data_IF_320408889169
#
_entry.id   IF_320408889169
#
_cell.length_a   1.000
_cell.length_b   1.000
_cell.length_c   1.000
_cell.angle_alpha   90.00
_cell.angle_beta   90.00
_cell.angle_gamma   90.00
#
_symmetry.space_group_name_H-M   'P 1'
#
loop_
_entity.id
_entity.type
_entity.pdbx_description
1 polymer ?
#
# COMPACT_ATOMS: atom_id res chain seq x y z
N UNK A 1 -25.44 0.60 8.71
CA UNK A 1 -24.32 0.60 8.82
C UNK A 1 -23.74 0.08 10.00
N UNK A 2 -22.92 -1.05 10.22
CA UNK A 2 -22.49 -2.05 11.33
C UNK A 2 -21.24 -1.61 11.94
N UNK A 3 -20.70 -0.62 11.44
CA UNK A 3 -19.39 -0.22 11.72
C UNK A 3 -19.02 1.54 11.56
N UNK A 4 -18.12 1.81 12.62
CA UNK A 4 -17.57 3.81 12.54
C UNK A 4 -15.96 3.41 12.41
N UNK A 5 -15.80 4.40 11.15
CA UNK A 5 -14.14 4.16 10.78
C UNK A 5 -13.99 5.03 12.07
N UNK A 6 -12.14 4.15 12.68
CA UNK A 6 -11.40 4.62 13.80
C UNK A 6 -10.55 5.89 13.60
N UNK A 7 -10.12 4.93 12.09
CA UNK A 7 -8.65 5.83 12.10
C UNK A 7 -8.76 5.51 10.17
N UNK A 8 -8.09 5.52 9.22
CA UNK A 8 -7.86 5.24 7.99
C UNK A 8 -6.28 5.56 8.07
N UNK A 9 -5.99 5.12 7.06
CA UNK A 9 -4.51 5.22 6.03
C UNK A 9 -4.52 4.80 4.98
N UNK A 10 -3.78 5.14 3.79
CA UNK A 10 -3.08 5.15 2.76
C UNK A 10 -1.71 4.74 2.17
N UNK A 11 -2.02 4.37 1.31
CA UNK A 11 -0.42 3.89 0.53
C UNK A 11 -0.10 5.46 0.12
N UNK A 12 1.62 5.63 0.20
CA UNK A 12 2.53 6.45 0.16
C UNK A 12 3.36 5.99 -0.58
N UNK A 13 4.34 6.47 -1.60
CA UNK A 13 5.66 6.78 -1.72
C UNK A 13 6.71 6.96 -1.20
N UNK A 14 7.56 6.71 -0.72
CA UNK A 14 8.83 7.34 0.33
C UNK A 14 9.62 7.10 -0.34
N UNK A 15 10.72 8.15 -0.75
CA UNK A 15 11.79 7.63 -1.32
C UNK A 15 13.25 8.77 -0.52
N UNK A 16 14.42 8.11 -0.86
CA UNK A 16 15.50 9.01 -0.39
C UNK A 16 15.98 9.80 -1.22
N UNK A 17 15.65 10.95 -0.44
CA UNK A 17 15.15 12.33 -1.36
C UNK A 17 16.91 12.94 -1.54
N UNK A 18 18.09 12.45 -0.56
CA UNK A 18 19.41 12.36 -0.61
C UNK A 18 20.00 12.64 -2.00
N UNK A 19 19.78 11.04 -2.24
CA UNK A 19 20.18 10.39 -3.23
C UNK A 19 19.66 10.56 -4.58
N UNK A 20 18.16 10.99 -4.42
CA UNK A 20 17.55 11.36 -5.59
C UNK A 20 17.90 13.08 -5.81
N UNK A 21 18.05 13.98 -5.34
CA UNK A 21 19.09 14.74 -5.30
C UNK A 21 20.28 14.99 -5.83
N UNK A 22 21.34 14.31 -5.27
CA UNK A 22 22.48 13.88 -5.71
C UNK A 22 22.85 13.24 -7.11
N UNK A 23 21.92 12.62 -7.95
CA UNK A 23 21.81 12.30 -9.10
C UNK A 23 20.70 12.29 -9.73
N UNK A 24 19.89 13.85 -10.09
CA UNK A 24 19.12 14.57 -10.39
C UNK A 24 17.81 13.67 -10.58
N UNK A 25 17.67 13.05 -9.97
CA UNK A 25 16.44 11.89 -10.13
C UNK A 25 14.87 12.59 -9.80
N UNK A 26 13.97 12.14 -10.30
CA UNK A 26 12.62 13.24 -9.72
C UNK A 26 11.60 11.99 -9.05
N UNK A 27 10.62 12.03 -8.25
CA UNK A 27 9.67 10.79 -7.65
C UNK A 27 8.92 10.37 -9.07
N UNK A 28 8.49 9.21 -9.37
CA UNK A 28 7.76 9.06 -10.41
C UNK A 28 6.27 9.45 -10.08
N UNK A 29 5.39 9.64 -11.17
CA UNK A 29 3.89 10.15 -10.97
C UNK A 29 3.24 8.92 -12.05
N UNK A 30 4.03 8.13 -12.83
CA UNK A 30 3.18 7.12 -13.40
C UNK A 30 4.27 5.62 -13.04
N UNK A 31 3.77 4.51 -13.27
CA UNK A 31 4.12 3.14 -13.29
C UNK A 31 5.20 2.81 -14.15
N UNK A 32 4.92 3.49 -15.55
CA UNK A 32 6.10 3.36 -16.57
C UNK A 32 7.22 4.09 -15.99
N UNK A 33 6.90 5.82 -15.27
CA UNK A 33 8.12 6.63 -15.05
C UNK A 33 8.73 5.64 -13.75
N UNK A 34 7.91 4.85 -12.73
CA UNK A 34 8.79 4.08 -12.16
C UNK A 34 9.40 3.13 -12.28
N UNK A 35 9.08 2.34 -13.62
CA UNK A 35 9.69 1.14 -14.73
C UNK A 35 11.52 1.86 -14.52
N UNK A 36 10.87 3.20 -15.40
CA UNK A 36 12.21 3.51 -16.04
C UNK A 36 13.47 4.26 -14.93
N UNK A 37 12.78 4.50 -13.88
CA UNK A 37 13.66 5.26 -12.95
C UNK A 37 14.42 4.12 -11.99
N UNK A 38 13.74 2.54 -11.78
CA UNK A 38 13.97 1.74 -11.33
C UNK A 38 15.31 1.13 -12.28
N UNK A 39 15.30 1.22 -13.22
CA UNK A 39 16.25 0.64 -14.55
C UNK A 39 17.28 1.50 -14.23
N UNK A 40 17.16 2.68 -14.14
CA UNK A 40 18.43 3.93 -13.69
C UNK A 40 18.68 4.15 -12.62
N UNK A 41 18.18 3.65 -11.27
CA UNK A 41 19.07 3.30 -9.94
C UNK A 41 19.90 2.25 -10.00
N UNK A 42 19.41 1.13 -10.82
CA UNK A 42 20.09 -0.37 -10.92
C UNK A 42 21.45 0.31 -12.02
N UNK A 43 21.51 1.10 -12.62
CA UNK A 43 22.84 1.64 -13.49
C UNK A 43 23.53 2.31 -12.33
N UNK A 44 23.16 3.36 -11.85
CA UNK A 44 24.04 4.08 -10.26
C UNK A 44 24.30 2.95 -9.27
N UNK A 45 23.27 2.19 -8.63
CA UNK A 45 24.08 0.96 -7.71
C UNK A 45 23.02 -0.11 -7.99
N UNK A 46 23.98 -0.99 -9.18
CA UNK A 46 23.42 -2.60 -9.40
C UNK A 46 23.49 -3.59 -8.57
N UNK A 47 23.79 -3.30 -6.86
CA UNK A 47 23.63 -4.02 -5.97
C UNK A 47 22.22 -3.86 -5.13
N UNK A 48 21.26 -2.87 -5.32
CA UNK A 48 19.86 -1.87 -5.26
C UNK A 48 19.43 -2.98 -5.43
N UNK A 49 18.03 -3.13 -4.76
CA UNK A 49 16.55 -3.57 -5.30
C UNK A 49 15.96 -2.02 -5.17
N UNK A 50 15.65 -1.35 -6.03
CA UNK A 50 14.99 0.14 -6.24
C UNK A 50 13.80 0.41 -5.25
N UNK A 51 12.89 -0.63 -5.58
CA UNK A 51 11.68 -0.43 -4.62
C UNK A 51 11.42 -1.38 -3.98
N UNK A 52 10.87 -1.37 -2.37
CA UNK A 52 10.03 -2.48 -1.78
C UNK A 52 8.76 -1.92 -1.87
N UNK A 53 7.49 -2.72 -1.67
CA UNK A 53 6.58 -2.41 -1.60
C UNK A 53 5.74 -3.72 -0.61
N UNK A 54 5.36 -2.78 0.32
CA UNK A 54 4.85 -3.58 1.72
C UNK A 54 3.29 -4.76 1.54
N UNK A 55 3.06 -4.20 0.70
CA UNK A 55 1.60 -5.02 0.76
C UNK A 55 0.75 -5.28 -0.88
N UNK A 56 1.59 -6.65 -1.56
CA UNK A 56 1.15 -7.50 -2.29
C UNK A 56 -0.54 -7.47 -2.89
N UNK A 57 -1.51 -7.40 -1.79
CA UNK A 57 -2.90 -7.75 -1.96
C UNK A 57 -3.13 -6.20 -2.33
N UNK A 58 -2.62 -5.03 -1.22
CA UNK A 58 -3.03 -3.46 -1.89
C UNK A 58 -2.65 -3.08 -3.01
N UNK A 59 -1.07 -3.68 -4.01
CA UNK A 59 -1.09 -3.65 -4.94
C UNK A 59 -1.94 -3.99 -6.43
N UNK A 60 -1.81 -5.07 -5.85
CA UNK A 60 -3.24 -5.81 -6.92
C UNK A 60 -4.49 -5.14 -7.11
N UNK A 61 -4.78 -4.75 -5.66
CA UNK A 61 -6.69 -3.97 -5.59
C UNK A 61 -6.21 -2.51 -5.99
N UNK A 62 -5.56 -1.92 -5.97
CA UNK A 62 -4.85 -0.28 -6.61
C UNK A 62 -4.83 -0.57 -7.92
N UNK A 63 -4.04 -1.72 -8.62
CA UNK A 63 -3.87 -1.80 -10.15
C UNK A 63 -5.28 -2.00 -10.66
N UNK A 64 -5.89 -2.81 -9.94
CA UNK A 64 -7.70 -3.27 -10.70
C UNK A 64 -8.17 -1.64 -10.47
N UNK A 65 -8.17 -1.16 -9.65
CA UNK A 65 -8.76 0.47 -9.62
C UNK A 65 -8.86 1.39 -10.26
N UNK A 66 -7.31 1.36 -10.68
CA UNK A 66 -6.59 2.62 -11.90
C UNK A 66 -6.74 2.23 -13.14
N UNK A 67 -6.63 0.94 -13.69
CA UNK A 67 -7.03 0.35 -14.71
C UNK A 67 -8.52 0.34 -14.90
N UNK A 68 -9.38 0.47 -14.00
CA UNK A 68 -10.69 0.29 -14.12
C UNK A 68 -11.60 -1.32 -14.35
N UNK A 69 -10.65 -2.17 -14.05
CA UNK A 69 -10.86 -3.86 -14.12
C UNK A 69 -12.09 -4.11 -13.30
N UNK A 70 -12.33 -5.43 -13.33
CA UNK A 70 -13.34 -5.74 -12.22
C UNK A 70 -12.33 -6.70 -11.05
N UNK A 71 -13.13 -6.56 -9.92
CA UNK A 71 -11.99 -7.21 -8.58
C UNK A 71 -12.64 -8.27 -7.68
N UNK A 72 -13.76 -7.45 -6.85
CA UNK A 72 -14.56 -8.06 -6.24
C UNK A 72 -16.16 -7.58 -6.55
N UNK A 73 -17.43 -7.87 -6.06
CA UNK A 73 -18.95 -7.54 -6.41
C UNK A 73 -19.63 -7.81 -5.10
N UNK A 74 -20.21 -6.95 -4.57
CA UNK A 74 -20.91 -7.55 -2.78
C UNK A 74 -22.29 -8.21 -3.73
N UNK A 75 -22.42 -8.50 -4.76
CA UNK A 75 -23.96 -9.41 -5.51
C UNK A 75 -23.58 -9.96 -6.64
N UNK A 76 -24.05 -11.01 -6.94
CA UNK A 76 -23.78 -11.67 -7.80
C UNK A 76 -22.91 -12.62 -8.02
N UNK A 77 -21.77 -12.44 -9.07
CA UNK A 77 -20.79 -13.72 -9.09
C UNK A 77 -19.73 -12.15 -7.96
N UNK A 78 -19.27 -12.90 -7.50
CA UNK A 78 -18.40 -12.06 -6.44
C UNK A 78 -16.91 -11.69 -6.63
N UNK A 79 -16.01 -13.09 -7.35
CA UNK A 79 -14.65 -13.15 -7.85
C UNK A 79 -14.93 -12.50 -9.09
N UNK A 80 -14.69 -11.93 -9.57
CA UNK A 80 -14.29 -11.09 -11.01
C UNK A 80 -12.65 -10.23 -11.20
N UNK A 81 -11.94 -10.86 -10.61
CA UNK A 81 -10.83 -10.56 -10.81
C UNK A 81 -9.64 -11.42 -12.21
N UNK A 82 -10.25 -12.90 -12.81
CA UNK A 82 -9.21 -13.32 -13.43
C UNK A 82 -9.82 -12.82 -14.49
N UNK A 83 -8.79 -11.43 -15.06
CA UNK A 83 -9.23 -11.19 -16.34
C UNK A 83 -7.78 -10.66 -17.08
N UNK A 84 -8.25 -10.43 -18.63
CA UNK A 84 -6.66 -10.55 -19.46
C UNK A 84 -5.79 -9.17 -18.78
N UNK A 85 -6.54 -8.31 -18.48
CA UNK A 85 -5.89 -7.13 -17.86
C UNK A 85 -4.96 -7.08 -16.75
N UNK A 86 -5.96 -8.08 -15.70
CA UNK A 86 -5.25 -8.11 -14.61
C UNK A 86 -4.03 -9.28 -14.64
N UNK A 87 -4.14 -10.17 -15.53
CA UNK A 87 -2.89 -10.78 -15.66
C UNK A 87 -1.46 -10.04 -16.33
N UNK A 88 -2.44 -9.32 -16.84
CA UNK A 88 -0.77 -8.55 -17.99
C UNK A 88 -0.47 -7.45 -16.64
N UNK A 89 -0.88 -6.57 -15.81
CA UNK A 89 -0.11 -6.25 -14.90
C UNK A 89 0.49 -7.14 -13.97
N UNK A 90 0.02 -8.04 -13.53
CA UNK A 90 0.50 -9.18 -12.83
C UNK A 90 1.70 -9.88 -13.40
N UNK A 91 1.80 -10.01 -14.90
CA UNK A 91 3.31 -10.13 -15.69
C UNK A 91 4.38 -8.97 -15.20
N UNK A 92 3.42 -7.95 -15.85
CA UNK A 92 4.55 -6.96 -15.70
C UNK A 92 5.46 -6.62 -14.65
N UNK A 93 4.99 -7.07 -13.17
CA UNK A 93 5.80 -7.36 -11.97
C UNK A 93 6.23 -7.77 -11.54
N UNK A 94 5.61 -9.10 -12.36
CA UNK A 94 6.62 -10.44 -11.66
C UNK A 94 7.62 -10.22 -13.10
N UNK A 95 8.22 -9.36 -13.91
CA UNK A 95 9.16 -9.12 -14.49
C UNK A 95 10.08 -8.42 -13.76
N UNK A 96 9.53 -7.19 -13.10
CA UNK A 96 10.26 -6.55 -12.23
C UNK A 96 10.93 -7.14 -11.57
N UNK A 97 10.49 -8.11 -10.59
CA UNK A 97 10.85 -9.18 -9.61
C UNK A 97 12.11 -9.54 -10.26
N UNK A 98 11.63 -10.60 -11.35
CA UNK A 98 12.93 -11.33 -12.33
C UNK A 98 13.83 -10.54 -12.79
N UNK A 99 13.82 -9.07 -13.00
CA UNK A 99 14.88 -8.15 -13.04
C UNK A 99 15.39 -7.38 -11.97
N UNK A 100 15.11 -7.78 -10.60
CA UNK A 100 15.83 -7.03 -9.38
C UNK A 100 15.19 -5.83 -9.14
N UNK A 101 14.07 -5.49 -9.92
CA UNK A 101 13.54 -3.62 -9.79
C UNK A 101 12.87 -3.68 -8.62
N UNK A 102 12.39 -4.83 -7.83
CA UNK A 102 11.40 -4.62 -7.13
C UNK A 102 11.45 -5.73 -5.86
N UNK A 103 11.33 -5.50 -4.53
CA UNK A 103 10.74 -6.78 -3.59
C UNK A 103 9.31 -6.48 -2.89
N UNK A 104 9.31 -7.61 -2.61
CA UNK A 104 7.48 -7.02 -1.38
C UNK A 104 7.81 -8.40 -0.07
N UNK A 105 6.89 -7.48 0.51
CA UNK A 105 6.88 -8.09 2.12
C UNK A 105 7.19 -9.52 2.24
N UNK A 106 6.37 -10.49 1.71
CA UNK A 106 6.26 -11.75 1.08
C UNK A 106 7.24 -12.35 1.39
N UNK A 107 7.97 -12.04 -0.05
CA UNK A 107 8.96 -12.50 -0.67
C UNK A 107 10.15 -11.96 -0.04
N UNK A 108 10.61 -10.83 1.10
CA UNK A 108 11.65 -10.42 1.95
C UNK A 108 11.37 -11.00 2.93
N UNK A 109 10.29 -11.43 3.40
CA UNK A 109 9.68 -12.23 4.73
C UNK A 109 9.45 -10.99 6.14
N UNK A 110 9.77 -9.75 5.65
CA UNK A 110 9.58 -8.74 6.59
C UNK A 110 8.99 -7.57 5.53
N UNK A 111 8.64 -6.40 6.74
CA UNK A 111 8.56 -4.89 5.77
C UNK A 111 9.79 -4.14 5.14
N UNK A 112 9.24 -3.74 3.67
CA UNK A 112 10.18 -3.61 2.82
C UNK A 112 11.04 -2.03 3.44
N UNK A 113 10.69 -1.37 4.53
CA UNK A 113 10.96 -0.55 5.39
C UNK A 113 12.27 -1.03 5.41
N UNK A 114 12.82 -1.87 5.60
CA UNK A 114 14.16 -2.87 6.70
C UNK A 114 14.84 -2.57 5.44
N UNK A 115 14.60 -2.27 4.44
CA UNK A 115 15.57 -2.21 2.99
C UNK A 115 15.90 -1.02 2.98
N UNK A 116 14.92 0.19 2.99
CA UNK A 116 14.81 1.22 2.66
C UNK A 116 15.29 2.27 3.39
N UNK A 117 15.56 1.54 4.58
CA UNK A 117 16.19 2.43 5.62
C UNK A 117 17.58 1.88 6.02
N UNK A 118 18.32 1.03 5.71
CA UNK A 118 19.25 -0.28 5.53
C UNK A 118 20.53 1.40 5.51
N UNK A 119 21.44 0.84 6.27
CA UNK A 119 22.63 1.51 6.05
C UNK A 119 23.71 0.72 5.47
N UNK A 120 23.57 -0.52 5.47
CA UNK A 120 24.75 -1.69 4.68
C UNK A 120 24.03 -2.72 4.03
N UNK A 121 24.57 -3.63 2.75
CA UNK A 121 23.84 -4.51 2.45
C UNK A 121 23.41 -3.75 1.01
N UNK A 122 22.47 -5.10 0.98
CA UNK A 122 20.97 -4.76 -0.35
C UNK A 122 20.24 -4.01 0.73
N UNK A 123 19.70 -2.46 -0.06
CA UNK A 123 19.35 -1.64 -0.19
C UNK A 123 18.02 -1.13 -0.71
N UNK A 124 17.18 -0.28 -0.89
CA UNK A 124 16.32 0.25 -1.60
C UNK A 124 16.23 1.88 -1.21
N UNK A 125 15.94 2.41 -2.79
CA UNK A 125 15.64 3.93 -2.81
C UNK A 125 14.56 4.19 -2.67
N UNK A 126 13.73 3.51 -2.68
CA UNK A 126 12.19 3.71 -2.31
C UNK A 126 11.07 2.63 -1.65
N UNK A 127 10.59 2.80 -1.53
CA UNK A 127 9.44 1.92 -0.69
C UNK A 127 8.25 2.54 -0.24
N UNK A 128 6.82 1.80 -1.08
CA UNK A 128 5.71 1.84 -0.92
C UNK A 128 4.64 0.99 0.16
N UNK A 129 4.32 1.84 1.08
CA UNK A 129 4.10 1.34 2.45
C UNK A 129 2.82 2.41 3.05
N UNK A 130 2.53 1.96 4.23
CA UNK A 130 0.96 2.63 4.87
C UNK A 130 1.66 3.81 4.95
N UNK A 131 1.04 4.98 5.42
CA UNK A 131 1.13 5.98 5.60
C UNK A 131 0.81 5.93 7.50
N UNK A 132 0.90 5.31 7.94
CA UNK A 132 0.70 4.50 9.44
C UNK A 132 1.75 4.14 9.73
N UNK A 133 2.53 4.09 8.86
CA UNK A 133 4.02 3.39 8.87
C UNK A 133 5.12 4.31 8.42
N UNK A 134 4.95 5.54 8.13
CA UNK A 134 5.92 6.61 8.31
C UNK A 134 7.02 6.48 8.85
N UNK A 135 6.93 6.38 10.29
CA UNK A 135 8.23 6.12 11.57
C UNK A 135 8.98 5.34 11.05
N UNK A 136 9.09 4.14 10.87
CA UNK A 136 9.32 2.94 10.41
C UNK A 136 10.30 2.79 8.64
N UNK A 137 9.84 4.48 7.87
CA UNK A 137 10.53 4.63 7.03
C UNK A 137 11.47 5.58 7.12
N UNK A 138 11.96 6.25 8.11
CA UNK A 138 13.06 7.06 8.65
C UNK A 138 14.15 6.33 9.29
N UNK A 139 15.01 6.13 8.41
CA UNK A 139 16.73 5.90 9.14
C UNK A 139 16.65 6.27 10.69
N UNK A 140 17.68 5.48 11.20
CA UNK A 140 18.49 6.22 12.45
C UNK A 140 18.81 6.90 12.47
N UNK A 141 19.74 7.82 13.58
CA UNK A 141 20.21 8.93 13.41
C UNK A 141 21.10 8.61 13.92
N UNK A 142 22.73 8.46 12.90
CA UNK A 142 24.27 8.49 13.33
C UNK A 142 24.31 8.97 14.51
N UNK A 143 25.64 8.33 14.90
CA UNK A 143 26.39 8.82 16.27
C UNK A 143 26.65 10.46 16.28
N UNK A 144 26.77 11.27 15.17
CA UNK A 144 26.63 12.70 14.96
C UNK A 144 25.81 13.54 15.45
N UNK A 145 24.35 12.34 15.31
CA UNK A 145 22.77 13.16 15.71
C UNK A 145 22.70 13.67 14.38
N UNK A 146 23.48 13.10 13.20
CA UNK A 146 22.11 13.53 11.91
C UNK A 146 21.70 12.02 11.21
N UNK A 147 20.41 12.38 10.34
CA UNK A 147 20.12 11.46 9.51
C UNK A 147 21.12 11.08 8.63
N UNK A 148 21.42 9.69 7.87
CA UNK A 148 22.18 9.29 7.02
C UNK A 148 21.40 9.63 5.67
N UNK A 149 20.25 10.01 5.41
CA UNK A 149 19.83 10.72 4.17
C UNK A 149 17.72 11.73 4.48
N UNK A 150 17.59 12.01 4.07
CA UNK A 150 16.63 12.83 4.27
C UNK A 150 15.14 12.09 3.49
N UNK A 151 14.49 12.09 4.47
CA UNK A 151 13.04 10.82 3.76
C UNK A 151 12.05 11.99 3.09
N UNK A 152 11.84 12.20 1.28
CA UNK A 152 10.97 12.50 0.53
C UNK A 152 9.27 11.51 0.70
N UNK A 153 8.20 11.70 0.90
CA UNK A 153 7.18 11.61 0.73
C UNK A 153 6.48 11.84 -0.38
N UNK A 154 5.89 11.15 -1.05
CA UNK A 154 4.88 11.71 -2.39
C UNK A 154 3.69 10.34 -2.35
N UNK A 155 2.31 10.75 -3.51
CA UNK A 155 1.92 10.02 -3.92
C UNK A 155 2.47 8.42 -4.37
N UNK A 156 1.42 7.77 -4.69
CA UNK A 156 2.24 6.51 -5.18
C UNK A 156 1.70 6.53 -7.08
N UNK A 157 2.38 5.95 -7.62
CA UNK A 157 2.39 6.33 -9.03
C UNK A 157 1.03 5.63 -9.69
N UNK A 158 0.34 6.38 -10.67
CA UNK A 158 -0.71 6.15 -11.07
C UNK A 158 -0.54 5.64 -12.91
N UNK A 159 -1.59 4.65 -13.58
CA UNK A 159 -1.85 4.42 -14.62
C UNK A 159 -2.49 5.36 -15.34
N UNK A 160 -2.98 6.51 -14.87
CA UNK A 160 -3.35 7.72 -15.32
C UNK A 160 -3.51 8.92 -13.97
N UNK A 161 -2.68 9.77 -13.63
CA UNK A 161 -2.63 10.90 -13.02
C UNK A 161 -3.68 11.92 -12.52
N UNK A 162 -4.07 11.51 -14.18
CA UNK A 162 -5.85 12.58 -14.20
C UNK A 162 -7.04 11.94 -13.21
N UNK A 163 -6.97 10.32 -13.00
CA UNK A 163 -7.81 9.76 -12.48
C UNK A 163 -7.25 8.96 -11.43
N UNK A 164 -6.77 9.78 -10.49
CA UNK A 164 -5.49 8.80 -9.70
C UNK A 164 -6.52 8.26 -8.54
N UNK A 165 -6.11 6.65 -8.20
CA UNK A 165 -6.74 5.72 -7.00
C UNK A 165 -5.82 5.69 -6.20
N UNK A 166 -5.94 5.83 -4.96
CA UNK A 166 -5.26 4.74 -3.83
C UNK A 166 -6.11 4.22 -2.92
N UNK A 167 -5.43 3.10 -2.01
CA UNK A 167 -6.67 2.43 -1.15
C UNK A 167 -6.57 3.12 -0.09
N UNK A 168 -7.93 3.29 0.65
CA UNK A 168 -8.53 3.94 1.99
C UNK A 168 -8.25 2.45 2.97
N UNK A 169 -7.63 2.56 3.85
CA UNK A 169 -7.63 1.54 4.73
C UNK A 169 -7.96 1.97 6.23
N UNK A 170 -7.45 0.65 6.72
CA UNK A 170 -7.28 1.08 8.39
C UNK A 170 -8.94 0.64 9.41
N UNK A 171 -8.61 0.44 10.68
CA UNK A 171 -9.51 -0.37 11.74
C UNK A 171 -10.95 0.47 11.64
N UNK A 172 -12.04 0.00 11.86
CA UNK A 172 -13.50 0.48 11.92
C UNK A 172 -13.58 -0.20 13.65
N UNK A 173 -14.48 0.49 13.92
CA UNK A 173 -15.01 -0.29 15.18
C UNK A 173 -16.36 -0.79 15.15
N UNK A 174 -16.57 -1.90 15.35
CA UNK A 174 -18.20 -2.99 15.61
C UNK A 174 -19.09 -2.69 17.63
N UNK A 175 -19.75 -2.86 17.88
CA UNK A 175 -20.74 -2.96 19.03
C UNK A 175 -21.65 -4.17 18.80
N UNK A 176 -20.98 -5.08 19.46
CA UNK A 176 -22.01 -6.58 19.60
C UNK A 176 -22.99 -6.58 20.25
N UNK A 177 -24.05 -7.04 20.13
CA UNK A 177 -25.46 -7.20 20.51
C UNK A 177 -25.03 -7.96 22.00
N UNK A 178 -25.43 -7.51 23.24
CA UNK A 178 -25.16 -8.00 24.71
C UNK A 178 -26.39 -8.22 25.21
N UNK A 179 -27.42 -8.66 26.35
CA UNK A 179 -27.67 -8.77 26.92
C UNK A 179 -28.08 -7.53 27.80
N UNK A 180 -27.00 -6.73 28.68
CA UNK A 180 -26.96 -5.74 29.17
C UNK A 180 -26.96 -4.40 28.15
N UNK A 181 -27.96 -3.75 28.55
CA UNK A 181 -28.39 -2.74 27.62
C UNK A 181 -27.35 -1.72 28.23
N UNK A 182 -26.86 -1.23 29.33
CA UNK A 182 -26.08 -0.29 30.09
C UNK A 182 -24.58 -0.43 29.56
N UNK A 183 -24.21 -1.79 29.22
CA UNK A 183 -22.81 -1.84 28.49
C UNK A 183 -22.94 -1.88 26.73
N UNK A 184 -24.16 -1.64 26.34
CA UNK A 184 -24.16 -1.31 25.07
C UNK A 184 -24.09 -0.02 24.88
N UNK A 185 -24.56 0.52 25.57
CA UNK A 185 -24.44 2.18 25.84
C UNK A 185 -23.34 2.86 26.08
N UNK A 186 -22.36 2.33 27.13
CA UNK A 186 -20.96 2.23 27.84
C UNK A 186 -20.42 2.36 26.49
N UNK A 187 -20.32 1.24 25.60
CA UNK A 187 -19.75 0.89 24.82
C UNK A 187 -20.21 1.94 23.33
N UNK A 188 -21.24 2.57 23.37
CA UNK A 188 -21.68 3.02 22.27
C UNK A 188 -20.74 4.98 22.87
N UNK A 189 -21.01 5.10 23.85
CA UNK A 189 -20.34 6.46 24.43
C UNK A 189 -18.77 6.54 23.56
N UNK A 190 -18.07 5.33 24.53
CA UNK A 190 -16.41 5.23 24.08
C UNK A 190 -15.86 5.31 22.42
N UNK A 191 -17.29 4.81 21.81
CA UNK A 191 -16.99 4.94 20.54
C UNK A 191 -17.12 6.06 20.08
N UNK A 192 -18.26 6.46 20.56
CA UNK A 192 -18.65 8.19 19.64
C UNK A 192 -17.36 9.04 19.90
N UNK A 193 -16.72 9.14 21.92
CA UNK A 193 -15.86 9.51 22.32
C UNK A 193 -14.98 9.45 21.00
N UNK A 194 -14.18 8.58 20.92
CA UNK A 194 -12.98 7.91 19.61
C UNK A 194 -12.72 8.59 18.25
N UNK A 195 -14.56 8.49 17.47
CA UNK A 195 -14.33 8.54 16.46
C UNK A 195 -15.45 10.03 16.23
N UNK A 196 -15.61 11.19 17.13
CA UNK A 196 -16.13 12.65 17.22
C UNK A 196 -15.65 13.31 17.80
N UNK A 197 -14.32 12.86 18.61
CA UNK A 197 -14.29 13.94 19.48
C UNK A 197 -12.80 14.65 18.44
N UNK A 198 -12.77 16.13 18.00
CA UNK A 198 -11.92 16.28 17.33
C UNK A 198 -10.56 15.98 17.74
N UNK A 199 -10.08 16.96 19.38
CA UNK A 199 -8.71 16.66 20.24
C UNK A 199 -8.09 15.56 19.73
N UNK A 200 -9.08 14.40 20.30
CA UNK A 200 -8.15 13.17 20.49
C UNK A 200 -8.11 12.60 19.24
N UNK A 201 -8.86 12.49 17.92
CA UNK A 201 -8.36 12.50 16.76
C UNK A 201 -7.16 12.99 15.46
N UNK A 202 -7.15 14.65 16.25
CA UNK A 202 -5.70 15.30 16.13
C UNK A 202 -4.81 14.38 16.63
N UNK A 203 -4.95 14.11 17.95
CA UNK A 203 -3.75 13.48 18.97
C UNK A 203 -3.11 12.21 18.45
N UNK A 204 -4.23 11.59 17.64
CA UNK A 204 -4.30 10.08 18.04
C UNK A 204 -3.50 9.76 16.49
N UNK A 205 -3.76 10.98 15.62
CA UNK A 205 -3.47 10.91 14.22
C UNK A 205 -2.02 11.44 14.27
N UNK A 206 -1.73 12.42 15.11
CA UNK A 206 -0.28 12.83 15.01
C UNK A 206 0.75 12.19 15.73
N UNK A 207 0.23 10.99 17.02
CA UNK A 207 0.88 10.40 17.17
C UNK A 207 1.12 8.45 16.03
N UNK A 208 0.01 8.22 15.36
CA UNK A 208 0.03 6.82 15.01
C UNK A 208 0.37 7.20 13.98
N UNK A 209 0.18 7.99 12.93
CA UNK A 209 0.12 8.67 11.50
C UNK A 209 -1.39 8.12 10.50
N UNK A 210 -1.75 7.67 11.39
CA UNK A 210 -3.18 7.78 10.53
C UNK A 210 -3.82 9.11 10.36
N UNK A 211 -4.67 8.27 9.49
CA UNK A 211 -5.28 9.64 9.10
C UNK A 211 -6.88 10.03 9.69
N UNK A 212 -6.70 11.61 10.32
CA UNK A 212 -8.25 11.28 10.95
C UNK A 212 -9.60 11.17 10.40
N UNK A 213 -10.69 10.47 10.71
CA UNK A 213 -11.79 10.35 10.60
C UNK A 213 -12.97 10.81 9.79
N UNK A 214 -12.44 12.50 10.77
CA UNK A 214 -13.75 13.25 10.42
C UNK A 214 -13.03 14.84 10.22
N UNK A 215 -13.65 15.29 8.98
CA UNK A 215 -12.86 16.75 8.79
C UNK A 215 -12.68 18.17 9.28
N UNK A 216 -13.27 18.04 10.41
CA UNK A 216 -13.08 18.74 11.38
C UNK A 216 -12.01 19.30 12.26
N UNK A 217 -10.85 17.87 12.00
CA UNK A 217 -9.48 18.44 12.65
C UNK A 217 -9.02 18.46 11.61
N UNK A 218 -9.17 19.14 10.43
CA UNK A 218 -7.98 19.91 9.48
C UNK A 218 -8.01 21.50 10.30
N UNK A 219 -9.33 21.60 10.83
CA UNK A 219 -9.38 22.79 11.86
C UNK A 219 -8.60 23.43 12.86
N UNK A 220 -8.40 22.12 13.31
CA UNK A 220 -7.61 22.24 15.00
C UNK A 220 -6.39 22.45 14.73
N UNK A 221 -6.02 23.45 15.61
CA UNK A 221 -4.36 24.54 15.40
C UNK A 221 -3.50 23.28 15.73
N UNK A 222 -3.50 22.31 16.56
CA UNK A 222 -2.03 21.79 17.01
C UNK A 222 -1.96 20.57 15.75
N UNK A 223 -3.08 20.22 14.98
CA UNK A 223 -2.86 19.72 13.90
C UNK A 223 -3.06 20.06 12.45
N UNK A 224 -2.98 21.62 12.47
CA UNK A 224 -2.88 22.41 11.52
C UNK A 224 -1.43 22.23 10.97
N UNK A 225 -0.71 23.20 12.13
CA UNK A 225 1.16 23.33 12.72
C UNK A 225 1.39 21.95 12.42
N UNK A 226 1.05 21.19 13.23
CA UNK A 226 1.59 19.66 12.70
C UNK A 226 1.97 19.17 11.43
N UNK A 227 1.05 19.61 10.58
CA UNK A 227 1.01 19.16 9.21
C UNK A 227 2.15 20.73 8.17
N UNK A 228 1.40 21.81 8.58
CA UNK A 228 2.44 22.41 8.35
C UNK A 228 4.15 22.81 8.71
N UNK A 229 4.25 21.99 9.96
CA UNK A 229 5.85 21.27 9.40
C UNK A 229 6.33 20.55 9.34
N UNK A 230 5.63 19.59 8.19
CA UNK A 230 6.05 18.97 7.44
C UNK A 230 7.26 19.35 6.15
N UNK A 231 7.24 20.61 5.95
CA UNK A 231 8.19 21.28 5.25
C UNK A 231 9.83 21.17 6.19
N UNK A 232 9.95 20.75 7.12
CA UNK A 232 11.13 20.98 8.22
C UNK A 232 12.05 19.66 7.67
N UNK A 233 11.37 18.71 7.08
CA UNK A 233 12.88 17.89 6.44
C UNK A 233 12.48 16.29 7.91
N UNK A 234 12.64 16.95 8.94
CA UNK A 234 12.59 15.15 10.00
C UNK A 234 11.31 14.94 10.58
N UNK A 235 10.66 15.45 9.94
CA UNK A 235 8.96 15.33 10.51
C UNK A 235 8.21 13.94 9.65
N UNK A 236 8.96 12.87 9.42
CA UNK A 236 8.20 12.13 8.27
C UNK A 236 6.32 11.85 8.71
N UNK A 237 6.61 11.63 9.63
CA UNK A 237 4.78 11.69 10.32
C UNK A 237 3.76 13.15 9.89
N UNK A 238 4.45 14.06 9.75
CA UNK A 238 3.86 15.18 9.03
C UNK A 238 3.92 15.39 7.62
N UNK A 239 5.02 14.85 7.43
CA UNK A 239 5.11 14.63 5.36
C UNK A 239 4.11 13.92 5.14
N UNK A 240 3.63 12.30 6.05
CA UNK A 240 3.04 11.12 5.58
C UNK A 240 1.63 12.11 5.41
N UNK A 241 1.07 12.75 6.26
CA UNK A 241 -0.61 13.17 6.99
C UNK A 241 -0.85 14.31 5.29
N UNK A 242 0.66 15.29 5.32
CA UNK A 242 0.08 16.28 4.06
C UNK A 242 0.04 15.61 3.01
N UNK A 243 0.51 14.43 2.30
CA UNK A 243 0.36 14.20 1.61
C UNK A 243 -0.61 13.17 1.37
N UNK A 244 -1.95 12.29 2.29
CA UNK A 244 -2.57 12.23 2.61
C UNK A 244 -3.92 12.73 2.48
N UNK A 245 -3.38 14.23 3.02
CA UNK A 245 -4.46 15.05 2.85
C UNK A 245 -4.35 15.18 1.64
N UNK A 246 -3.56 15.85 0.45
CA UNK A 246 -3.58 15.87 -0.63
C UNK A 246 -4.58 14.41 -1.76
N UNK A 247 -4.07 14.01 -1.40
CA UNK A 247 -4.29 12.66 -2.28
C UNK A 247 -6.02 12.40 -1.39
N UNK A 248 -6.65 12.96 -0.98
CA UNK A 248 -8.39 12.55 -0.13
C UNK A 248 -8.92 12.29 -1.20
N UNK A 249 -9.25 12.89 -2.40
CA UNK A 249 -10.33 12.53 -3.66
C UNK A 249 -10.04 11.32 -4.07
N UNK A 250 -8.73 10.73 -3.96
CA UNK A 250 -8.23 9.84 -4.73
C UNK A 250 -8.54 8.41 -3.76
N UNK A 251 -9.34 8.61 -2.78
CA UNK A 251 -9.37 7.42 -2.02
C UNK A 251 -10.58 6.37 -2.42
N UNK A 252 -10.16 4.98 -2.39
CA UNK A 252 -11.13 3.61 -2.97
C UNK A 252 -11.68 2.94 -1.59
N UNK A 253 -11.93 2.49 -1.61
CA UNK A 253 -12.43 1.12 -0.09
C UNK A 253 -12.96 0.10 -1.59
N UNK A 254 -12.43 -1.21 -1.21
CA UNK A 254 -13.57 -2.49 -1.61
C UNK A 254 -15.05 -2.96 -1.00
N UNK A 255 -15.62 -3.27 -2.14
CA UNK A 255 -16.52 -3.86 -1.81
C UNK A 255 -16.52 -5.01 -0.15
N UNK A 256 -17.65 -4.74 0.46
CA UNK A 256 -17.66 -5.37 2.02
C UNK A 256 -18.81 -6.88 1.58
N UNK A 257 -17.92 -7.91 2.04
CA UNK A 257 -19.25 -8.53 1.65
C UNK A 257 -18.62 -10.33 2.41
N UNK A 258 -18.49 -11.53 2.57
CA UNK A 258 -18.38 -12.69 3.23
C UNK A 258 -17.57 -13.41 1.58
N UNK A 259 -16.17 -13.42 1.93
CA UNK A 259 -15.46 -13.61 1.42
C UNK A 259 -14.52 -12.23 0.86
N UNK A 260 -14.79 -11.20 0.87
CA UNK A 260 -13.53 -10.17 0.67
C UNK A 260 -12.64 -10.06 1.17
N UNK A 261 -12.59 -10.47 2.33
CA UNK A 261 -11.16 -10.90 3.04
C UNK A 261 -9.80 -11.91 2.84
N UNK A 262 -11.32 -13.18 2.25
CA UNK A 262 -10.41 -14.24 1.39
C UNK A 262 -9.81 -13.79 0.08
N UNK A 263 -10.48 -13.10 -0.93
CA UNK A 263 -9.72 -12.49 -2.08
C UNK A 263 -8.74 -11.91 -2.11
N UNK A 264 -8.99 -10.95 -0.38
CA UNK A 264 -7.90 -9.78 -0.73
C UNK A 264 -6.44 -10.92 -0.04
N UNK A 265 -6.54 -11.83 0.03
CA UNK A 265 -5.35 -12.79 1.01
C UNK A 265 -4.93 -13.36 -0.27
N UNK A 266 -6.09 -14.08 -0.98
CA UNK A 266 -5.63 -14.67 -2.86
C UNK A 266 -5.36 -13.95 -3.75
N UNK A 267 -5.61 -12.62 -3.81
CA UNK A 267 -4.50 -11.91 -4.99
C UNK A 267 -2.88 -11.32 -4.54
N UNK A 268 -2.76 -11.42 -2.88
CA UNK A 268 -1.33 -11.36 -2.51
C UNK A 268 -0.98 -12.07 -2.73
N UNK A 269 -1.29 -13.70 -2.33
CA UNK A 269 -0.35 -14.90 -2.71
C UNK A 269 -0.06 -15.21 -4.21
N UNK A 270 -1.04 -14.80 -5.06
CA UNK A 270 -1.27 -15.31 -6.14
C UNK A 270 -0.17 -14.18 -7.01
N UNK A 271 0.10 -12.12 -6.34
CA UNK A 271 1.24 -11.61 -6.40
C UNK A 271 2.48 -12.09 -6.43
N UNK A 272 2.76 -12.44 -5.27
CA UNK A 272 4.32 -12.82 -4.89
C UNK A 272 4.24 -14.19 -5.36
N UNK A 273 3.38 -15.43 -5.92
CA UNK A 273 3.49 -16.50 -6.27
C UNK A 273 4.19 -16.31 -7.77
N UNK A 274 3.20 -15.46 -8.81
CA UNK A 274 3.77 -15.23 -10.22
C UNK A 274 5.03 -14.09 -10.12
N UNK A 275 5.61 -13.75 -9.08
CA UNK A 275 7.15 -13.17 -8.95
C UNK A 275 7.79 -14.26 -8.59
N UNK A 276 7.83 -15.27 -8.06
CA UNK A 276 8.74 -16.07 -7.17
C UNK A 276 8.52 -17.37 -8.82
N UNK A 277 7.55 -17.41 -9.78
CA UNK A 277 7.48 -18.28 -10.60
C UNK A 277 8.33 -17.25 -11.81
N UNK A 278 8.67 -16.43 -11.90
CA UNK A 278 8.78 -15.41 -13.30
C UNK A 278 10.59 -15.49 -12.66
N UNK A 279 11.22 -15.44 -11.06
CA UNK A 279 12.67 -16.03 -10.98
C UNK A 279 12.95 -17.10 -10.90
N UNK A 280 11.93 -18.09 -11.39
CA UNK A 280 12.46 -19.41 -11.28
C UNK A 280 12.42 -19.64 -12.51
N UNK A 281 11.92 -19.29 -13.69
CA UNK A 281 12.36 -19.23 -14.99
C UNK A 281 13.08 -18.80 -15.63
N UNK A 282 13.75 -17.66 -14.72
CA UNK A 282 14.94 -16.94 -15.06
C UNK A 282 15.16 -16.05 -16.30
N UNK A 283 15.80 -15.76 -17.67
CA UNK A 283 15.61 -15.33 -18.36
C UNK A 283 14.42 -14.98 -19.48
N UNK A 284 13.72 -14.57 -19.10
CA UNK A 284 12.24 -13.82 -19.25
C UNK A 284 12.29 -13.42 -21.16
N UNK A 285 13.83 -13.05 -21.50
CA UNK A 285 13.79 -12.40 -22.89
C UNK A 285 13.68 -13.75 -23.74
N UNK A 286 13.71 -15.20 -23.51
CA UNK A 286 13.41 -16.22 -23.83
C UNK A 286 11.76 -16.57 -24.27
N UNK A 287 11.37 -16.58 -25.56
CA UNK A 287 10.15 -16.68 -26.13
C UNK A 287 9.34 -17.97 -24.86
N UNK A 288 10.07 -18.94 -25.09
CA UNK A 288 9.99 -20.33 -24.14
C UNK A 288 9.39 -20.07 -22.71
N UNK A 289 9.86 -18.95 -21.52
CA UNK A 289 10.14 -18.81 -20.36
C UNK A 289 9.14 -17.80 -20.15
N UNK A 290 8.82 -16.89 -21.58
CA UNK A 290 8.02 -16.11 -21.41
C UNK A 290 6.41 -16.77 -21.30
N UNK A 291 6.14 -17.48 -22.49
CA UNK A 291 4.97 -18.41 -22.45
C UNK A 291 5.09 -18.97 -21.47
N UNK A 292 6.03 -19.26 -20.60
CA UNK A 292 5.41 -20.63 -19.74
C UNK A 292 4.94 -19.58 -18.20
N UNK A 293 5.42 -18.63 -18.26
CA UNK A 293 5.27 -17.62 -17.22
C UNK A 293 3.16 -16.84 -17.53
N UNK A 294 3.16 -17.04 -18.94
CA UNK A 294 2.32 -16.90 -18.77
C UNK A 294 0.82 -17.66 -18.81
N UNK A 295 1.53 -19.39 -19.13
CA UNK A 295 0.48 -20.19 -17.60
C UNK A 295 0.99 -19.95 -16.84
N UNK A 296 1.80 -20.02 -15.81
CA UNK A 296 1.54 -20.75 -14.50
C UNK A 296 0.55 -19.25 -14.15
N UNK A 297 1.15 -17.79 -14.51
CA UNK A 297 0.08 -16.88 -13.90
C UNK A 297 -1.52 -17.35 -14.43
N UNK A 298 -1.77 -17.77 -15.50
CA UNK A 298 -3.42 -18.21 -15.71
C UNK A 298 -3.73 -19.17 -14.61
N UNK A 299 -2.83 -20.60 -14.49
CA UNK A 299 -3.17 -21.19 -13.33
C UNK A 299 -2.98 -20.76 -12.13
N UNK A 300 -2.45 -19.91 -11.87
CA UNK A 300 -2.63 -19.03 -10.26
C UNK A 300 -3.79 -18.19 -10.35
N UNK A 301 -3.92 -17.39 -11.28
CA UNK A 301 -5.42 -16.84 -11.38
C UNK A 301 -6.63 -17.33 -10.83
N UNK A 302 -6.78 -19.05 -11.64
CA UNK A 302 -7.96 -20.05 -11.42
C UNK A 302 -8.16 -20.47 -10.31
N UNK A 303 -6.66 -20.75 -9.80
CA UNK A 303 -6.51 -21.49 -8.39
C UNK A 303 -7.27 -20.51 -7.11
N UNK A 304 -6.79 -19.16 -7.41
CA UNK A 304 -7.26 -17.77 -6.32
C UNK A 304 -8.78 -18.28 -6.39
N UNK A 305 -9.24 -17.74 -7.87
CA UNK A 305 -10.62 -17.63 -7.94
C UNK A 305 -11.27 -19.38 -7.21
N UNK A 306 -10.77 -20.54 -7.62
CA UNK A 306 -11.25 -21.67 -7.23
C UNK A 306 -11.52 -21.45 -5.12
N UNK A 307 -10.42 -21.20 -4.85
CA UNK A 307 -10.05 -21.14 -3.02
C UNK A 307 -11.24 -19.69 -2.65
N UNK A 308 -11.63 -18.66 -3.52
CA UNK A 308 -12.49 -17.62 -3.23
C UNK A 308 -13.54 -18.06 -2.87
N UNK A 309 -13.86 -18.65 -4.28
CA UNK A 309 -15.54 -19.76 -3.92
C UNK A 309 -15.69 -20.77 -3.17
N UNK A 310 -14.63 -21.72 -2.80
CA UNK A 310 -15.17 -22.93 -1.91
C UNK A 310 -14.72 -21.81 -0.36
N UNK A 311 -14.31 -21.04 -0.19
CA UNK A 311 -14.59 -19.89 1.38
C UNK A 311 -15.86 -19.54 1.65
N UNK A 312 -16.84 -19.55 0.23
CA UNK A 312 -18.34 -18.58 0.84
C UNK A 312 -19.36 -20.00 0.46
N UNK A 313 -18.87 -20.85 -0.56
CA UNK A 313 -19.97 -22.00 -0.45
C UNK A 313 -20.55 -22.85 0.87
N UNK A 314 -20.45 -22.42 1.83
CA UNK A 314 -21.22 -22.54 3.24
C UNK A 314 -21.83 -21.40 3.61
N UNK A 315 -21.65 -20.02 3.10
CA UNK A 315 -22.34 -18.98 3.38
C UNK A 315 -24.12 -18.77 2.40
N UNK A 316 -24.21 -19.43 1.63
CA UNK A 316 -25.48 -19.72 0.77
C UNK A 316 -25.96 -18.02 0.06
N UNK A 317 -24.73 -17.59 -0.45
CA UNK A 317 -24.60 -16.21 -0.99
C UNK A 317 -24.25 -16.23 -2.72
#
# INVERSE_FOLDING_TARGET
MYTLPMSKSTEVLYYNKTFFDANGLTPPTTWDEMEALCNKIVEIDPYSIPLGYDSENNWFITMTEQLKTPYTSATGEHFLFNTPENRAFVKRFATWYNQGLVTTQTIYGSYTSGLFVSDSGIKSYMSIGSSAGATHQRPTKGADGTYPFEVGITTIPQVDASSAKVISQGPSLCIFKKSNAQEVAASWLFVKYLTTTVDFQAEFSMASGYVPVIKSVANNEVYAEFVAGADGGDNVAALAAKVCLEQVDAYYTSPAFPGSSEARSRVGELMAGCMTDAAALGDLTKPENDAKLDELIQKRFDEAITKCEQSIAGFGI
#
